data_IF_973277573321
#
_entry.id   IF_973277573321
#
_cell.length_a   1.000
_cell.length_b   1.000
_cell.length_c   1.000
_cell.angle_alpha   90.00
_cell.angle_beta   90.00
_cell.angle_gamma   90.00
#
_symmetry.space_group_name_H-M   'P 1'
#
loop_
_entity.id
_entity.type
_entity.pdbx_description
1 polymer ?
#
# COMPACT_ATOMS: atom_id res chain seq x y z
N UNK A 1 29.66 -4.18 -25.18
CA UNK A 1 28.51 -4.66 -24.04
C UNK A 1 27.51 -4.14 -23.78
N UNK A 2 26.71 -4.29 -24.15
CA UNK A 2 25.26 -3.67 -23.69
C UNK A 2 25.63 -3.44 -21.92
N UNK A 3 25.20 -1.80 -22.09
CA UNK A 3 25.51 -1.30 -20.52
C UNK A 3 23.98 -1.95 -19.89
N UNK A 4 24.03 -2.89 -19.02
CA UNK A 4 22.58 -3.32 -18.18
C UNK A 4 22.36 -2.31 -17.56
N UNK A 5 20.77 -1.55 -17.71
CA UNK A 5 20.34 -0.38 -17.25
C UNK A 5 20.22 -0.83 -15.63
N UNK A 6 20.57 0.20 -14.71
CA UNK A 6 20.37 -0.42 -13.56
C UNK A 6 18.72 -0.02 -12.99
N UNK A 7 18.44 -0.70 -12.20
CA UNK A 7 17.28 -1.10 -11.59
C UNK A 7 17.01 0.05 -10.99
N UNK A 8 15.91 1.32 -10.65
CA UNK A 8 15.39 2.15 -9.97
C UNK A 8 14.65 1.60 -8.96
N UNK A 9 14.31 2.09 -7.73
CA UNK A 9 13.40 1.52 -7.01
C UNK A 9 11.65 1.92 -7.35
N UNK A 10 11.52 3.13 -8.32
CA UNK A 10 10.29 3.03 -9.02
C UNK A 10 10.14 1.64 -10.38
N UNK A 11 11.04 1.34 -10.63
CA UNK A 11 11.19 -0.13 -11.39
C UNK A 11 10.70 -1.18 -10.91
N UNK A 12 10.45 -1.20 -9.48
CA UNK A 12 10.12 -2.09 -8.51
C UNK A 12 8.86 -2.26 -7.49
N UNK A 13 8.52 -0.85 -7.73
CA UNK A 13 6.81 -0.98 -7.47
C UNK A 13 5.97 -1.87 -7.88
N UNK A 14 4.88 -2.18 -7.24
CA UNK A 14 4.32 -2.97 -7.22
C UNK A 14 4.03 -4.23 -6.35
N UNK A 15 3.16 -5.85 -6.31
CA UNK A 15 2.56 -6.80 -5.63
C UNK A 15 3.92 -8.00 -5.88
N UNK A 16 4.00 -8.45 -5.09
CA UNK A 16 5.02 -9.54 -5.21
C UNK A 16 4.86 -10.98 -3.70
N UNK A 17 5.17 -12.14 -4.58
CA UNK A 17 4.77 -13.43 -3.90
C UNK A 17 5.69 -13.19 -3.27
N UNK A 18 5.96 -13.19 -1.66
CA UNK A 18 7.04 -13.02 -1.02
C UNK A 18 6.59 -14.67 -0.17
N UNK A 19 7.71 -15.54 -0.24
CA UNK A 19 8.06 -16.92 0.43
C UNK A 19 9.25 -17.11 1.22
N UNK A 20 8.82 -17.84 1.81
CA UNK A 20 9.67 -18.69 2.92
C UNK A 20 9.67 -19.73 3.64
N UNK A 21 10.00 -20.33 4.37
CA UNK A 21 10.17 -21.41 5.10
C UNK A 21 8.55 -22.25 5.41
N UNK A 22 8.02 -20.93 5.62
CA UNK A 22 6.35 -21.45 6.29
C UNK A 22 5.14 -20.93 5.35
N UNK A 23 5.92 -20.88 4.00
CA UNK A 23 5.12 -20.47 3.02
C UNK A 23 4.99 -19.28 2.11
N UNK A 24 3.87 -18.91 1.33
CA UNK A 24 4.00 -17.67 0.59
C UNK A 24 2.61 -16.88 0.84
N UNK A 25 2.92 -15.13 0.61
CA UNK A 25 1.40 -14.61 0.48
C UNK A 25 2.27 -13.30 -0.40
N UNK A 26 1.38 -12.38 -0.83
CA UNK A 26 1.11 -10.85 -1.29
C UNK A 26 1.78 -10.05 -0.50
N UNK A 27 3.05 -9.25 -0.70
CA UNK A 27 3.00 -8.15 -0.60
C UNK A 27 3.40 -7.10 -1.72
N UNK A 28 3.58 -5.44 -0.78
CA UNK A 28 3.36 -4.27 -1.66
C UNK A 28 4.82 -3.57 -1.65
N UNK A 29 5.50 -3.50 -2.41
CA UNK A 29 6.46 -2.41 -2.53
C UNK A 29 5.92 -1.53 -2.71
N UNK A 30 5.42 -0.10 -2.51
CA UNK A 30 5.00 0.67 -2.40
C UNK A 30 5.50 2.29 -2.50
N UNK A 31 5.30 3.33 -3.33
CA UNK A 31 6.43 4.46 -3.68
C UNK A 31 6.51 4.80 -1.92
N UNK A 32 7.92 5.54 -2.40
CA UNK A 32 8.23 6.18 -1.38
C UNK A 32 8.67 4.95 0.09
N UNK A 33 9.15 4.16 -0.56
CA UNK A 33 9.91 2.77 0.24
C UNK A 33 8.76 2.44 1.43
N UNK A 34 7.41 2.56 1.06
CA UNK A 34 6.48 1.96 2.25
C UNK A 34 6.22 0.55 1.27
N UNK A 35 6.04 0.04 2.42
CA UNK A 35 6.09 -2.01 2.66
C UNK A 35 4.87 -2.32 3.40
N UNK A 36 4.31 -3.33 2.61
CA UNK A 36 2.52 -3.52 2.74
C UNK A 36 2.36 -5.08 2.63
N UNK A 37 1.74 -5.29 3.58
CA UNK A 37 1.43 -6.83 3.77
C UNK A 37 -0.20 -6.46 4.54
N UNK A 38 -1.20 -7.21 3.50
CA UNK A 38 -2.78 -6.87 4.54
C UNK A 38 -2.80 -8.25 5.65
N UNK A 39 -2.06 -9.46 5.32
CA UNK A 39 -1.96 -10.07 6.65
C UNK A 39 -1.49 -9.83 7.78
N UNK A 40 -0.45 -8.97 7.37
CA UNK A 40 0.65 -9.57 8.35
C UNK A 40 1.48 -7.48 8.33
N UNK A 41 0.32 -6.21 8.92
CA UNK A 41 0.34 -5.15 9.17
C UNK A 41 1.19 -5.08 9.85
N UNK A 42 2.01 -3.60 9.77
CA UNK A 42 3.14 -3.01 10.68
C UNK A 42 3.56 -1.57 10.00
N UNK A 43 4.10 -0.56 10.63
CA UNK A 43 4.64 0.54 10.21
C UNK A 43 6.02 -0.28 9.10
N UNK A 44 6.20 -0.60 8.17
CA UNK A 44 7.38 -1.26 7.38
C UNK A 44 7.34 -0.25 6.00
N UNK A 45 8.77 -0.61 5.84
CA UNK A 45 9.68 0.10 5.18
C UNK A 45 10.46 -0.73 4.40
N UNK A 46 10.95 0.02 2.95
CA UNK A 46 11.83 -0.65 2.36
C UNK A 46 12.32 0.28 1.14
N UNK A 47 13.34 -0.13 1.07
CA UNK A 47 14.61 0.74 0.32
C UNK A 47 15.67 0.16 -0.65
N UNK A 48 16.19 0.15 -2.03
CA UNK A 48 16.73 -0.04 -2.44
C UNK A 48 18.27 0.35 -2.56
N UNK A 49 19.53 -0.26 -2.52
CA UNK A 49 20.68 -0.14 -1.78
C UNK A 49 21.45 -1.14 -3.49
N UNK A 50 22.11 0.10 -3.89
CA UNK A 50 22.59 -0.65 -5.44
C UNK A 50 21.52 -1.66 -6.24
N UNK A 51 22.12 -3.13 -6.04
CA UNK A 51 20.58 -4.12 -6.51
C UNK A 51 20.05 -4.91 -5.40
N UNK A 52 20.48 -4.56 -4.16
CA UNK A 52 19.75 -5.38 -2.99
C UNK A 52 18.67 -4.30 -2.35
N UNK A 53 17.49 -4.97 -2.02
CA UNK A 53 16.10 -4.72 -1.42
C UNK A 53 16.46 -4.82 0.05
N UNK A 54 16.25 -4.19 0.81
CA UNK A 54 16.27 -4.16 2.30
C UNK A 54 15.53 -3.64 2.77
N UNK A 55 14.33 -4.36 3.62
CA UNK A 55 13.11 -4.75 4.01
C UNK A 55 13.44 -4.44 5.61
N UNK A 56 12.64 -3.54 6.35
CA UNK A 56 12.15 -3.42 7.80
C UNK A 56 10.84 -3.13 7.74
N UNK A 57 10.63 -4.57 8.37
CA UNK A 57 9.30 -4.80 8.25
C UNK A 57 8.80 -5.16 10.25
N UNK A 58 9.69 -4.38 11.17
CA UNK A 58 9.53 -4.11 12.23
C UNK A 58 9.57 -5.08 13.30
N UNK A 59 8.18 -5.77 13.42
CA UNK A 59 7.94 -6.49 14.66
C UNK A 59 8.02 -7.95 13.50
N UNK A 60 7.90 -8.01 12.42
CA UNK A 60 8.09 -9.21 11.67
C UNK A 60 9.66 -9.51 11.11
N UNK A 61 10.70 -8.60 11.84
CA UNK A 61 11.73 -8.80 11.00
C UNK A 61 12.20 -8.14 9.97
N UNK A 62 14.03 -8.14 9.76
CA UNK A 62 14.39 -7.19 8.60
C UNK A 62 15.01 -8.24 7.34
N UNK A 63 15.03 -8.11 6.49
CA UNK A 63 15.10 -8.73 4.72
C UNK A 63 16.31 -7.97 4.05
N UNK A 64 17.02 -8.86 3.63
CA UNK A 64 17.87 -8.59 2.34
C UNK A 64 17.87 -9.63 1.32
N UNK A 65 17.63 -8.67 -0.29
CA UNK A 65 17.16 -9.65 -0.96
C UNK A 65 18.25 -8.85 -2.58
N UNK A 66 19.00 -9.53 -2.86
CA UNK A 66 19.39 -9.36 -3.91
C UNK A 66 17.97 -9.66 -5.03
N UNK A 67 17.95 -8.10 -6.04
CA UNK A 67 17.21 -7.96 -7.38
C UNK A 67 17.93 -8.80 -8.08
N UNK A 68 17.26 -9.85 -9.40
CA UNK A 68 17.28 -9.71 -10.90
C UNK A 68 16.54 -8.91 -11.54
N UNK A 69 17.33 -8.03 -12.34
CA UNK A 69 16.65 -6.85 -13.01
C UNK A 69 15.80 -7.46 -14.37
N UNK A 70 16.22 -8.33 -15.02
CA UNK A 70 14.98 -9.02 -16.05
C UNK A 70 14.07 -9.23 -15.52
N UNK A 71 13.73 -10.17 -14.30
CA UNK A 71 12.13 -11.05 -14.00
C UNK A 71 11.83 -10.08 -12.44
N UNK A 72 12.82 -9.11 -11.92
CA UNK A 72 12.15 -8.04 -10.94
C UNK A 72 11.95 -9.24 -9.73
N UNK A 73 12.59 -10.40 -9.79
CA UNK A 73 12.66 -11.95 -9.08
C UNK A 73 13.21 -10.98 -7.76
N UNK A 74 13.74 -11.43 -6.61
CA UNK A 74 13.97 -11.27 -5.43
C UNK A 74 15.27 -12.70 -4.70
N UNK A 75 15.49 -12.64 -3.85
CA UNK A 75 16.31 -13.96 -3.62
C UNK A 75 17.43 -13.58 -2.76
N UNK A 76 17.28 -13.67 -1.27
CA UNK A 76 17.84 -13.68 -0.06
C UNK A 76 17.72 -14.27 1.13
N UNK A 77 17.79 -13.22 2.08
CA UNK A 77 17.36 -14.27 3.35
C UNK A 77 16.95 -13.04 4.62
N UNK A 78 16.49 -14.01 5.54
CA UNK A 78 16.06 -12.63 7.11
C UNK A 78 17.42 -12.19 7.59
N UNK A 79 17.28 -11.25 8.42
CA UNK A 79 18.87 -10.52 9.22
C UNK A 79 18.40 -10.73 10.63
N UNK A 80 19.03 -11.07 11.40
CA UNK A 80 20.93 -11.69 10.36
C UNK A 80 20.64 -12.82 9.85
N UNK A 81 21.51 -13.18 9.05
CA UNK A 81 21.62 -14.06 7.77
C UNK A 81 22.39 -15.18 9.08
N UNK A 82 21.26 -16.72 8.59
CA UNK A 82 21.74 -17.32 9.41
C UNK A 82 22.39 -18.88 8.75
N UNK A 83 23.31 -19.32 8.18
CA UNK A 83 23.37 -20.15 7.13
C UNK A 83 23.87 -21.75 7.96
N UNK A 84 23.13 -21.36 9.66
CA UNK A 84 22.73 -23.17 9.96
C UNK A 84 21.32 -23.37 10.19
N UNK A 85 20.77 -22.17 10.12
CA UNK A 85 19.04 -22.01 9.31
C UNK A 85 18.68 -22.54 8.05
N UNK A 86 18.59 -23.39 7.86
CA UNK A 86 18.25 -24.22 6.03
C UNK A 86 16.62 -23.13 5.55
N UNK A 87 16.12 -22.86 6.77
CA UNK A 87 14.53 -21.85 5.96
C UNK A 87 14.86 -20.29 6.72
N UNK A 88 16.53 -19.77 6.59
CA UNK A 88 16.55 -18.24 7.05
C UNK A 88 15.87 -17.91 5.80
N UNK A 89 16.54 -18.49 4.39
CA UNK A 89 16.04 -17.74 2.99
C UNK A 89 14.80 -16.75 2.62
N UNK A 90 14.68 -16.17 1.86
CA UNK A 90 13.73 -15.14 1.58
C UNK A 90 13.69 -15.51 -0.21
N UNK A 91 12.25 -15.03 -0.60
CA UNK A 91 12.22 -15.26 -1.85
C UNK A 91 11.19 -14.23 -2.34
N UNK A 92 11.18 -13.07 -3.19
CA UNK A 92 10.00 -12.64 -3.96
C UNK A 92 9.82 -12.51 -5.53
N UNK A 93 9.01 -12.89 -6.03
CA UNK A 93 8.53 -12.91 -7.55
C UNK A 93 7.37 -11.88 -7.47
N UNK A 94 7.76 -11.19 -8.87
CA UNK A 94 6.65 -10.16 -9.43
C UNK A 94 5.30 -10.45 -9.68
N UNK A 95 4.07 -10.05 -9.14
CA UNK A 95 3.01 -10.54 -9.46
C UNK A 95 2.44 -9.67 -10.47
N UNK A 96 2.31 -7.91 -10.07
CA UNK A 96 1.96 -7.25 -11.00
C UNK A 96 2.24 -5.57 -10.59
N UNK A 97 2.05 -4.76 -11.51
CA UNK A 97 1.65 -3.26 -11.10
C UNK A 97 0.91 -3.12 -9.88
N UNK A 98 0.96 -1.86 -9.35
CA UNK A 98 -0.02 -0.93 -8.96
C UNK A 98 -1.19 -1.29 -10.55
N UNK A 99 -2.60 -1.32 -9.90
CA UNK A 99 -3.66 -0.75 -10.66
C UNK A 99 -3.79 0.71 -10.52
N UNK A 100 -4.17 1.21 -11.40
CA UNK A 100 -4.07 2.76 -11.55
C UNK A 100 -5.68 3.00 -10.64
N UNK A 101 -5.97 2.13 -9.49
CA UNK A 101 -6.77 2.51 -8.65
C UNK A 101 -6.21 2.22 -7.26
N UNK A 102 -5.55 1.68 -7.29
CA UNK A 102 -4.20 1.64 -6.27
C UNK A 102 -3.56 2.94 -6.45
N UNK A 103 -2.41 2.60 -7.38
CA UNK A 103 -1.87 4.14 -7.73
C UNK A 103 -2.50 5.50 -7.57
N UNK A 104 -3.91 5.68 -7.60
CA UNK A 104 -4.46 7.13 -7.41
C UNK A 104 -4.65 7.01 -5.51
N UNK A 105 -5.06 5.72 -4.60
CA UNK A 105 -4.98 6.03 -3.66
C UNK A 105 -3.83 6.11 -2.83
N UNK A 106 -2.67 5.44 -3.15
CA UNK A 106 -1.74 5.60 -2.30
C UNK A 106 -0.68 6.77 -2.62
N UNK A 107 -0.90 7.28 -4.20
CA UNK A 107 -0.19 8.19 -4.66
C UNK A 107 1.18 8.08 -4.56
N UNK A 108 2.25 9.28 -4.52
CA UNK A 108 3.73 8.81 -3.92
C UNK A 108 3.57 8.18 -2.96
N UNK A 109 2.89 7.66 -2.25
CA UNK A 109 3.53 6.57 -0.83
C UNK A 109 2.84 7.25 -0.17
N UNK A 110 2.86 8.39 0.30
CA UNK A 110 1.61 8.49 2.03
C UNK A 110 0.41 8.19 1.83
N UNK A 111 -0.17 8.31 0.47
CA UNK A 111 -1.64 8.01 -0.01
C UNK A 111 -2.21 9.57 -0.34
N UNK A 112 -3.11 9.59 -0.58
CA UNK A 112 -4.36 10.05 -0.83
C UNK A 112 -5.54 11.34 -0.25
N UNK A 113 -5.67 12.40 -0.39
CA UNK A 113 -6.89 13.19 0.12
C UNK A 113 -7.81 13.87 -0.82
N UNK A 114 -9.33 13.60 -0.54
CA UNK A 114 -10.38 13.59 -1.07
C UNK A 114 -11.43 14.17 -0.36
N UNK A 115 -12.33 15.18 -0.95
CA UNK A 115 -13.13 16.06 -1.11
C UNK A 115 -14.46 14.91 -0.87
N UNK A 116 -14.97 14.14 0.03
CA UNK A 116 -16.24 13.59 0.87
C UNK A 116 -17.37 13.72 1.01
N UNK A 117 -18.37 13.67 0.09
CA UNK A 117 -19.72 13.92 -0.07
C UNK A 117 -20.76 13.49 0.47
N UNK A 118 -21.71 13.81 1.25
CA UNK A 118 -23.23 13.38 1.69
C UNK A 118 -24.42 14.23 1.70
N UNK A 119 -25.19 13.40 2.25
CA UNK A 119 -26.64 14.18 2.45
C UNK A 119 -26.46 15.60 2.94
N UNK A 120 -25.75 15.99 3.54
CA UNK A 120 -25.53 16.89 4.50
C UNK A 120 -24.39 17.63 4.81
N UNK A 121 -23.14 17.80 3.62
CA UNK A 121 -22.83 18.44 3.40
C UNK A 121 -21.17 17.30 2.96
N UNK A 122 -20.15 18.25 2.86
CA UNK A 122 -18.68 17.44 2.67
C UNK A 122 -17.42 18.39 3.51
N UNK A 123 -16.88 17.14 3.29
CA UNK A 123 -15.35 17.30 4.54
C UNK A 123 -14.24 16.87 3.59
N UNK A 124 -12.87 16.69 3.96
CA UNK A 124 -11.66 16.32 3.57
C UNK A 124 -11.53 15.27 3.81
N UNK A 125 -11.18 13.98 3.69
CA UNK A 125 -10.87 12.78 4.04
C UNK A 125 -9.46 11.89 3.24
N UNK A 126 -8.64 11.29 4.32
CA UNK A 126 -6.80 10.61 3.82
C UNK A 126 -7.59 9.13 3.55
N UNK A 127 -7.15 9.04 2.80
CA UNK A 127 -6.90 7.45 2.57
C UNK A 127 -5.48 7.29 2.51
N UNK A 128 -4.58 6.87 3.82
CA UNK A 128 -3.11 6.55 4.05
C UNK A 128 -2.72 5.76 3.53
N UNK A 129 -1.98 5.41 2.85
CA UNK A 129 -0.88 4.45 2.28
C UNK A 129 0.24 4.08 3.60
N UNK A 130 -0.03 4.53 4.79
CA UNK A 130 1.26 3.50 5.44
C UNK A 130 0.48 1.95 5.66
N UNK A 131 1.15 1.41 6.74
CA UNK A 131 1.58 0.15 6.88
C UNK A 131 0.33 -1.02 7.54
N UNK A 132 -1.01 0.21 7.53
CA UNK A 132 -1.91 -0.01 8.09
C UNK A 132 -3.23 0.10 7.41
N UNK A 133 -2.98 0.96 6.61
CA UNK A 133 -4.20 1.82 5.56
C UNK A 133 -5.06 2.67 6.48
N UNK A 134 -4.49 3.46 6.83
CA UNK A 134 -5.44 4.19 8.29
C UNK A 134 -6.69 5.50 7.03
N UNK A 135 -7.68 5.15 7.31
CA UNK A 135 -8.50 6.45 7.17
C UNK A 135 -8.65 7.50 8.09
N UNK A 136 -8.28 8.57 7.66
CA UNK A 136 -8.35 9.99 8.22
C UNK A 136 -9.88 10.84 8.26
N UNK A 137 -10.28 11.45 9.16
CA UNK A 137 -11.22 12.27 9.16
C UNK A 137 -11.13 13.46 10.11
N UNK A 138 -10.69 14.43 10.27
CA UNK A 138 -10.50 15.37 11.18
C UNK A 138 -11.95 16.07 12.11
N UNK A 139 -12.81 15.89 10.62
CA UNK A 139 -13.91 16.54 11.88
C UNK A 139 -14.76 15.32 12.74
N UNK A 140 -14.38 13.79 12.00
CA UNK A 140 -15.38 12.70 12.86
C UNK A 140 -13.99 11.73 13.05
N UNK A 141 -13.04 12.10 13.65
CA UNK A 141 -11.94 11.69 14.23
C UNK A 141 -12.24 9.93 15.24
N UNK A 142 -11.89 9.13 14.80
CA UNK A 142 -11.86 7.39 14.57
C UNK A 142 -10.72 6.92 14.14
N UNK A 143 -10.35 5.64 14.97
CA UNK A 143 -9.50 4.76 14.33
C UNK A 143 -10.25 3.85 13.25
N UNK A 144 -9.83 4.40 12.45
CA UNK A 144 -9.87 3.76 11.08
C UNK A 144 -9.46 3.30 9.77
N UNK A 145 -9.93 2.69 8.96
CA UNK A 145 -8.69 1.68 7.85
C UNK A 145 -9.71 1.65 6.71
N UNK A 146 -8.90 1.57 5.96
CA UNK A 146 -9.66 1.35 4.31
C UNK A 146 -8.64 -0.22 3.93
N UNK A 147 -9.77 -0.75 3.21
CA UNK A 147 -9.02 -1.94 2.25
C UNK A 147 -9.78 -1.58 0.59
N UNK A 148 -9.19 -2.06 0.19
CA UNK A 148 -9.20 -2.16 -1.18
C UNK A 148 -9.39 -3.91 -1.90
N UNK A 149 -10.61 -4.28 -2.51
CA UNK A 149 -10.64 -5.01 -3.71
C UNK A 149 -10.88 -4.85 -5.22
N UNK A 150 -9.97 -5.10 -6.08
CA UNK A 150 -10.31 -4.37 -7.50
C UNK A 150 -10.79 -2.62 -7.73
N UNK A 151 -11.63 -2.52 -7.78
CA UNK A 151 -12.54 -1.09 -7.80
C UNK A 151 -13.14 -1.14 -6.38
N UNK A 152 -13.76 -1.50 -5.80
CA UNK A 152 -14.19 -1.31 -4.63
C UNK A 152 -13.08 -1.14 -3.23
N UNK A 153 -13.91 -0.01 -2.64
CA UNK A 153 -12.77 0.49 -1.43
C UNK A 153 -13.68 0.48 -0.49
N UNK A 154 -13.80 -0.25 0.09
CA UNK A 154 -13.84 -0.65 1.60
C UNK A 154 -13.56 0.38 3.04
N UNK A 155 -14.46 0.88 3.84
CA UNK A 155 -14.18 1.83 4.73
C UNK A 155 -14.77 1.58 5.79
N UNK A 156 -13.72 1.13 7.25
CA UNK A 156 -14.52 1.08 8.03
C UNK A 156 -13.94 1.85 8.80
N UNK A 157 -15.26 3.06 9.36
CA UNK A 157 -15.09 4.09 9.97
C UNK A 157 -15.42 3.91 11.75
N UNK A 158 -15.55 2.68 12.32
CA UNK A 158 -15.45 2.57 13.54
C UNK A 158 -17.14 3.34 13.75
N UNK A 159 -17.21 3.72 14.72
CA UNK A 159 -19.00 4.11 15.24
C UNK A 159 -19.74 4.89 14.24
N UNK A 160 -18.41 5.51 12.85
CA UNK A 160 -19.44 6.17 12.28
C UNK A 160 -19.72 5.00 11.04
N UNK A 161 -19.50 3.66 11.38
CA UNK A 161 -19.97 2.80 10.46
C UNK A 161 -19.23 2.38 9.30
N UNK A 162 -19.57 1.44 8.28
CA UNK A 162 -18.67 1.09 6.98
C UNK A 162 -19.62 1.07 6.28
N UNK A 163 -18.82 1.33 4.72
CA UNK A 163 -19.10 2.02 3.47
C UNK A 163 -18.26 1.36 2.61
N UNK A 164 -19.41 0.79 1.14
CA UNK A 164 -18.46 0.36 0.28
C UNK A 164 -18.65 1.05 -0.69
N UNK A 165 -17.35 2.15 -1.68
CA UNK A 165 -17.41 2.83 -2.76
C UNK A 165 -16.52 2.26 -4.19
N UNK A 166 -17.27 2.44 -5.16
CA UNK A 166 -16.36 2.19 -6.34
C UNK A 166 -15.65 3.17 -6.89
N UNK A 167 -14.54 2.94 -7.16
CA UNK A 167 -13.40 4.10 -7.81
C UNK A 167 -12.99 4.09 -9.29
N UNK A 168 -13.56 5.71 -9.73
CA UNK A 168 -13.42 5.46 -10.84
C UNK A 168 -11.83 6.25 -11.03
N UNK A 169 -10.98 5.77 -11.50
CA UNK A 169 -9.84 6.45 -11.63
C UNK A 169 -9.52 7.12 -12.51
N UNK A 170 -10.27 7.00 -13.86
CA UNK A 170 -10.14 7.52 -15.18
C UNK A 170 -10.26 9.52 -14.68
N UNK A 171 -11.86 9.31 -13.71
CA UNK A 171 -12.48 10.65 -13.21
C UNK A 171 -11.80 11.34 -12.28
N UNK A 172 -11.25 10.14 -11.27
CA UNK A 172 -10.68 10.37 -10.01
C UNK A 172 -11.95 10.48 -9.24
N UNK A 173 -12.88 9.66 -9.09
CA UNK A 173 -13.73 10.10 -7.96
C UNK A 173 -14.29 8.83 -7.42
N UNK A 174 -15.10 8.73 -6.43
CA UNK A 174 -15.80 7.11 -6.44
C UNK A 174 -17.43 7.93 -5.97
N UNK A 175 -18.24 6.69 -5.56
CA UNK A 175 -19.48 6.68 -5.18
C UNK A 175 -19.73 5.45 -4.84
N UNK A 176 -20.90 5.31 -3.55
CA UNK A 176 -21.26 4.56 -2.93
C UNK A 176 -21.95 5.01 -1.75
N UNK A 177 -22.06 3.79 -0.88
CA UNK A 177 -22.63 4.44 0.28
C UNK A 177 -22.43 3.27 1.94
N UNK A 178 -23.38 2.97 2.24
CA UNK A 178 -22.88 2.21 3.68
C UNK A 178 -23.44 0.32 2.80
N UNK A 179 -22.41 -0.29 3.46
CA UNK A 179 -22.22 -1.45 3.16
C UNK A 179 -23.80 -2.21 3.76
N UNK A 180 -24.54 -2.81 2.67
CA UNK A 180 -25.66 -3.67 2.60
C UNK A 180 -26.91 -2.02 2.75
N UNK A 181 -26.47 -1.12 2.54
CA UNK A 181 -27.63 -0.11 2.59
C UNK A 181 -28.49 0.19 1.63
N UNK A 182 -29.40 1.27 1.20
CA UNK A 182 -29.63 1.49 -0.39
C UNK A 182 -29.01 3.44 -0.73
N UNK A 183 -28.17 3.01 -1.90
CA UNK A 183 -27.63 4.00 -1.91
C UNK A 183 -28.78 4.93 -2.80
N UNK A 184 -29.59 4.77 -3.04
CA UNK A 184 -30.95 5.53 -4.05
C UNK A 184 -30.73 6.66 -2.77
N UNK A 185 -31.34 6.21 -1.26
CA UNK A 185 -31.61 7.14 -0.37
C UNK A 185 -30.08 7.74 0.94
N UNK A 186 -29.23 6.80 0.53
CA UNK A 186 -27.91 7.00 1.54
C UNK A 186 -27.05 6.79 0.88
N UNK A 187 -26.00 8.00 0.34
CA UNK A 187 -25.11 7.29 -0.53
C UNK A 187 -23.96 8.55 -0.03
N UNK A 188 -22.98 8.01 -0.57
CA UNK A 188 -21.37 8.78 -0.18
C UNK A 188 -20.89 8.98 -1.99
N UNK A 189 -19.89 9.87 -2.12
CA UNK A 189 -19.39 10.23 -3.23
C UNK A 189 -18.38 11.26 -2.57
N UNK A 190 -17.09 10.73 -3.71
CA UNK A 190 -15.76 11.70 -3.72
C UNK A 190 -15.14 12.15 -4.54
N UNK A 191 -14.26 13.13 -4.28
CA UNK A 191 -13.78 13.19 -5.48
C UNK A 191 -12.09 13.87 -5.26
N UNK A 192 -11.36 13.20 -6.23
CA UNK A 192 -9.45 13.37 -5.56
C UNK A 192 -9.13 14.91 -5.51
N UNK A 193 -8.53 15.09 -4.39
CA UNK A 193 -7.91 16.65 -4.05
C UNK A 193 -6.92 16.56 -4.84
N UNK A 194 -5.85 15.38 -3.78
CA UNK A 194 -4.23 15.77 -4.01
C UNK A 194 -3.89 14.43 -3.49
N UNK A 195 -2.30 14.24 -3.90
CA UNK A 195 -1.41 13.36 -3.12
C UNK A 195 -1.01 13.88 -1.40
N UNK A 196 -1.07 13.13 -0.84
CA UNK A 196 -0.10 13.28 0.35
C UNK A 196 1.18 13.43 0.46
N UNK A 197 1.53 14.57 1.25
CA UNK A 197 2.95 14.86 0.93
C UNK A 197 3.35 13.87 2.30
N UNK A 198 4.39 13.14 2.39
CA UNK A 198 5.14 12.54 3.19
C UNK A 198 6.20 13.52 3.83
N UNK A 199 6.04 13.74 5.21
CA UNK A 199 6.19 14.96 5.92
C UNK A 199 7.54 14.47 6.66
N UNK A 200 7.73 13.07 6.58
CA UNK A 200 8.82 12.17 7.28
C UNK A 200 10.10 11.89 6.34
N UNK A 201 10.34 12.35 5.40
CA UNK A 201 11.29 12.37 4.30
C UNK A 201 12.36 13.81 4.43
N UNK A 202 11.82 14.29 5.66
CA UNK A 202 12.93 15.45 6.31
C UNK A 202 13.95 14.97 7.21
N UNK A 203 15.12 14.22 7.34
CA UNK A 203 16.12 14.10 7.55
C UNK A 203 17.40 13.11 7.13
N UNK A 204 18.13 13.80 5.52
CA UNK A 204 19.10 13.40 5.46
C UNK A 204 20.87 13.11 5.74
#
# INVERSE_FOLDING_TARGET
LPCSAMVTAADLVGWYSLSWKGGAFEVCLRPAGYFFCSKFQAPARWELVDNVIRIDWAKFGKYELTVDAATKSMTGNAVPKNEEDPGNWRKAEFVRPLSPVEALLIGDGAGSEWDFQWSDGHFPVQFKADGYNHFKCDEFPAHAHWSLSEDTLKINWAQYGNYELKISADSKTMEGGPIGGDWSSDWRKASFTRNLIDNKVMEA
#
